data_IF_837997127408
#
_entry.id   IF_837997127408
#
_cell.length_a   1.000
_cell.length_b   1.000
_cell.length_c   1.000
_cell.angle_alpha   90.00
_cell.angle_beta   90.00
_cell.angle_gamma   90.00
#
_symmetry.space_group_name_H-M   'P 1'
#
loop_
_entity.id
_entity.type
_entity.pdbx_description
1 polymer ?
#
# COMPACT_ATOMS: atom_id res chain seq x y z
N UNK A 1 -7.40 -12.45 8.70
CA UNK A 1 -7.09 -12.96 7.56
C UNK A 1 -8.94 -12.32 7.01
N UNK A 2 -9.95 -12.42 7.70
CA UNK A 2 -10.89 -11.53 7.04
C UNK A 2 -10.38 -10.13 6.32
N UNK A 3 -9.52 -9.16 7.58
CA UNK A 3 -9.05 -8.12 7.22
C UNK A 3 -7.64 -8.55 6.62
N UNK A 4 -6.63 -7.87 6.14
CA UNK A 4 -5.27 -7.76 6.06
C UNK A 4 -4.45 -7.09 7.05
N UNK A 5 -5.22 -6.51 8.07
CA UNK A 5 -4.27 -6.09 9.23
C UNK A 5 -4.61 -6.47 10.42
N UNK A 6 -4.27 -6.15 11.84
CA UNK A 6 -4.82 -6.26 13.08
C UNK A 6 -5.08 -5.12 13.70
N UNK A 7 -6.24 -5.67 14.12
CA UNK A 7 -7.08 -4.16 14.56
C UNK A 7 -7.00 -3.46 15.61
N UNK A 8 -6.13 -3.86 16.70
CA UNK A 8 -5.59 -3.75 17.93
C UNK A 8 -4.36 -3.61 18.23
N UNK A 9 -3.87 -2.29 18.32
CA UNK A 9 -2.64 -1.97 18.33
C UNK A 9 -2.08 -2.54 19.97
N UNK A 10 -0.42 -3.05 19.95
CA UNK A 10 -0.16 -3.27 20.99
C UNK A 10 -0.96 -5.51 21.57
N UNK A 11 -1.42 -4.70 20.26
CA UNK A 11 -1.62 -6.87 20.76
C UNK A 11 -0.67 -7.45 20.94
N UNK A 12 -0.48 -8.50 21.42
CA UNK A 12 0.87 -9.08 21.58
C UNK A 12 0.03 -10.48 21.41
N UNK A 13 0.74 -11.53 20.53
CA UNK A 13 0.67 -12.47 20.07
C UNK A 13 2.06 -13.79 21.08
N UNK A 14 3.07 -13.13 21.06
CA UNK A 14 3.54 -13.95 21.42
C UNK A 14 4.31 -12.97 22.63
N UNK A 15 5.35 -13.98 23.79
CA UNK A 15 6.15 -13.08 24.61
C UNK A 15 6.96 -11.91 23.96
N UNK A 16 7.20 -10.89 23.92
CA UNK A 16 8.00 -10.01 23.27
C UNK A 16 7.78 -9.77 22.22
N UNK A 17 6.46 -10.15 21.56
CA UNK A 17 6.46 -9.95 19.81
C UNK A 17 5.20 -9.31 19.43
N UNK A 18 4.88 -7.68 20.19
CA UNK A 18 3.79 -6.95 20.12
C UNK A 18 3.49 -6.25 18.96
N UNK A 19 2.48 -5.99 18.38
CA UNK A 19 1.91 -5.52 17.42
C UNK A 19 1.99 -4.04 17.45
N UNK A 20 3.07 -3.99 15.98
CA UNK A 20 2.77 -2.02 16.11
C UNK A 20 1.44 -1.94 14.68
N UNK A 21 0.93 -0.70 15.22
CA UNK A 21 0.30 -0.14 14.18
C UNK A 21 1.39 0.95 13.20
N UNK A 22 0.57 1.39 12.49
CA UNK A 22 1.14 2.75 11.83
C UNK A 22 1.56 4.43 12.65
N UNK A 23 2.22 4.69 12.21
CA UNK A 23 2.48 5.76 12.89
C UNK A 23 1.65 7.06 12.59
N UNK A 24 0.83 8.36 12.64
CA UNK A 24 0.22 8.87 12.59
C UNK A 24 0.99 10.15 12.66
N UNK A 25 0.85 11.13 11.43
CA UNK A 25 1.39 12.42 11.59
C UNK A 25 0.96 13.30 12.37
N UNK A 26 1.26 14.12 12.76
CA UNK A 26 0.78 15.36 13.32
C UNK A 26 -0.21 16.47 12.31
N UNK A 27 -1.32 16.33 12.60
CA UNK A 27 -2.32 17.42 12.22
C UNK A 27 -2.09 18.12 11.25
N UNK A 28 -1.18 19.48 12.46
CA UNK A 28 -0.11 20.53 12.41
C UNK A 28 0.39 20.46 10.84
N UNK A 29 0.92 19.25 10.36
CA UNK A 29 1.73 19.01 9.11
C UNK A 29 1.00 19.11 8.03
N UNK A 30 -0.40 19.07 7.99
CA UNK A 30 -1.60 18.91 6.65
C UNK A 30 -1.73 19.66 6.10
N UNK A 31 -1.74 19.74 4.58
CA UNK A 31 -1.83 21.05 3.69
C UNK A 31 -3.21 20.66 3.29
N UNK A 32 -4.22 21.72 3.49
CA UNK A 32 -5.18 21.69 2.60
C UNK A 32 -5.66 22.22 1.32
N UNK A 33 -5.92 21.59 0.45
CA UNK A 33 -6.05 21.04 -1.19
C UNK A 33 -6.96 21.22 -1.77
N UNK A 34 -7.32 21.88 -2.70
CA UNK A 34 -8.67 21.75 -3.63
C UNK A 34 -8.53 21.69 -5.20
N UNK A 35 -7.31 21.76 -5.77
CA UNK A 35 -7.44 21.20 -7.18
C UNK A 35 -5.94 21.33 -7.22
N UNK A 36 -5.30 21.21 -8.68
CA UNK A 36 -3.99 20.45 -8.85
C UNK A 36 -3.13 21.78 -8.68
N UNK A 37 -2.99 23.03 -9.18
CA UNK A 37 -1.95 23.35 -8.57
C UNK A 37 -2.15 23.80 -6.97
N UNK A 38 -3.02 23.57 -6.22
CA UNK A 38 -2.59 23.70 -4.17
C UNK A 38 -1.85 22.43 -4.24
N UNK A 39 -2.29 21.28 -4.70
CA UNK A 39 -1.30 19.83 -4.60
C UNK A 39 0.48 20.70 -5.26
N UNK A 40 0.19 20.88 -6.32
CA UNK A 40 1.80 21.17 -6.91
C UNK A 40 2.58 22.63 -5.89
N UNK A 41 1.89 23.23 -5.83
CA UNK A 41 2.31 24.31 -4.44
C UNK A 41 2.87 23.92 -3.40
N UNK A 42 2.15 22.36 -2.79
CA UNK A 42 1.78 21.75 -1.56
C UNK A 42 3.59 21.13 -1.31
N UNK A 43 3.54 20.55 -2.87
CA UNK A 43 4.60 19.71 -3.33
C UNK A 43 5.93 20.49 -3.16
N UNK A 44 5.37 21.87 -4.16
CA UNK A 44 7.30 22.32 -4.14
C UNK A 44 7.21 22.87 -2.77
N UNK A 45 6.48 23.42 -1.55
CA UNK A 45 7.36 23.67 -0.55
C UNK A 45 7.34 22.42 0.35
N UNK A 46 7.16 21.27 0.31
CA UNK A 46 7.75 20.45 0.93
C UNK A 46 8.99 19.80 0.84
N UNK A 47 9.35 19.80 -0.46
CA UNK A 47 10.90 19.15 -1.21
C UNK A 47 11.44 20.84 -0.75
N UNK A 48 10.98 22.04 -1.02
CA UNK A 48 11.94 22.71 -0.80
C UNK A 48 12.33 22.91 0.68
N UNK A 49 11.56 22.41 1.61
CA UNK A 49 11.67 22.40 2.94
C UNK A 49 12.78 21.19 3.29
N UNK A 50 12.79 20.00 2.72
CA UNK A 50 13.86 19.21 2.81
C UNK A 50 15.22 19.52 1.42
N UNK A 51 15.28 20.21 1.39
CA UNK A 51 16.43 20.47 0.66
C UNK A 51 17.75 20.36 0.92
N UNK A 52 17.71 19.95 2.20
CA UNK A 52 19.24 19.44 2.98
C UNK A 52 19.23 18.45 3.50
N UNK A 53 18.43 16.97 2.52
CA UNK A 53 17.96 15.88 3.37
C UNK A 53 18.70 14.96 1.44
N UNK A 54 19.03 14.35 1.57
CA UNK A 54 19.12 13.26 0.30
C UNK A 54 18.26 12.49 0.53
N UNK A 55 17.23 12.56 -0.48
CA UNK A 55 15.94 11.97 -0.85
C UNK A 55 16.04 10.89 -1.84
N UNK A 56 15.32 9.74 -1.28
CA UNK A 56 15.22 9.14 -2.67
C UNK A 56 13.57 8.85 -2.90
N UNK A 57 13.28 8.58 -3.97
CA UNK A 57 11.58 8.26 -4.68
C UNK A 57 11.47 6.46 -5.05
N UNK A 58 10.31 6.24 -4.50
CA UNK A 58 9.35 4.96 -4.98
C UNK A 58 8.83 5.37 -6.42
N UNK A 59 8.99 5.32 -7.75
CA UNK A 59 8.58 5.46 -8.62
C UNK A 59 8.14 4.21 -8.88
N UNK A 60 7.03 4.20 -9.15
CA UNK A 60 6.37 3.13 -10.24
C UNK A 60 5.53 2.72 -11.25
N UNK A 61 6.32 3.59 -11.97
CA UNK A 61 5.38 3.88 -13.03
C UNK A 61 3.64 4.63 -13.18
N UNK A 62 3.02 4.13 -11.57
CA UNK A 62 1.86 4.96 -11.91
C UNK A 62 1.51 6.51 -11.85
N UNK A 63 0.74 7.00 -11.98
CA UNK A 63 0.43 8.61 -12.14
C UNK A 63 0.91 8.96 -10.67
N UNK A 64 0.00 8.66 -9.49
CA UNK A 64 0.79 9.18 -8.04
C UNK A 64 2.41 9.40 -8.03
N UNK A 65 2.98 8.92 -7.99
CA UNK A 65 4.57 8.33 -8.07
C UNK A 65 5.11 9.51 -8.66
N UNK A 66 4.65 9.54 -10.08
CA UNK A 66 5.32 10.32 -11.19
C UNK A 66 4.78 11.72 -10.74
N UNK A 67 3.86 12.21 -10.44
CA UNK A 67 3.23 13.08 -9.90
C UNK A 67 4.25 13.73 -8.82
N UNK A 68 4.34 13.16 -7.54
CA UNK A 68 5.91 13.08 -7.16
C UNK A 68 7.21 13.59 -7.66
N UNK A 69 7.52 12.67 -8.56
CA UNK A 69 8.67 12.83 -9.61
C UNK A 69 8.74 13.90 -10.28
N UNK A 70 8.05 15.28 -10.50
CA UNK A 70 7.89 16.10 -11.06
C UNK A 70 8.60 16.98 -9.92
N UNK A 71 8.38 17.10 -9.02
CA UNK A 71 8.74 18.39 -7.46
C UNK A 71 10.40 17.57 -7.13
N UNK A 72 10.77 16.93 -7.56
CA UNK A 72 12.15 16.09 -7.47
C UNK A 72 13.26 16.72 -7.98
N UNK A 73 14.63 17.09 -7.06
CA UNK A 73 15.28 18.17 -7.84
C UNK A 73 16.36 16.81 -8.86
N UNK A 74 16.68 17.60 -9.80
CA UNK A 74 17.72 16.75 -11.09
C UNK A 74 18.67 16.06 -10.18
N UNK A 75 19.02 14.26 -10.27
CA UNK A 75 19.78 14.03 -10.08
C UNK A 75 19.50 13.08 -8.61
N UNK A 76 18.03 13.49 -8.07
CA UNK A 76 17.02 12.65 -7.38
C UNK A 76 17.16 10.84 -7.50
N UNK A 77 17.83 10.11 -7.10
CA UNK A 77 17.81 8.42 -7.14
C UNK A 77 16.27 8.18 -7.03
N UNK A 78 15.77 7.55 -7.72
CA UNK A 78 14.47 6.64 -8.07
C UNK A 78 14.21 5.57 -8.28
N UNK A 79 13.54 4.86 -7.65
CA UNK A 79 13.96 2.84 -7.41
C UNK A 79 12.27 2.47 -7.84
N UNK A 80 12.31 1.43 -9.08
CA UNK A 80 10.95 0.63 -9.60
C UNK A 80 11.42 -0.80 -9.31
N UNK A 81 10.42 -1.07 -9.66
CA UNK A 81 10.44 -2.99 -9.01
C UNK A 81 10.76 -3.41 -10.27
N UNK A 82 11.79 -4.34 -10.71
CA UNK A 82 12.16 -5.62 -11.61
C UNK A 82 11.85 -7.18 -11.45
N UNK A 83 10.93 -7.60 -11.59
CA UNK A 83 10.01 -8.88 -11.58
C UNK A 83 11.17 -9.57 -11.84
N UNK A 84 11.77 -10.84 -11.43
CA UNK A 84 12.61 -11.61 -12.08
C UNK A 84 12.14 -13.40 -11.74
N UNK A 85 12.41 -13.98 -12.69
CA UNK A 85 12.18 -15.45 -12.20
C UNK A 85 10.61 -15.41 -13.55
N UNK A 86 10.16 -14.88 -14.19
CA UNK A 86 8.74 -15.17 -14.60
C UNK A 86 8.30 -13.98 -15.99
N UNK A 87 7.18 -14.10 -16.66
CA UNK A 87 6.86 -13.25 -17.59
C UNK A 87 6.36 -12.55 -16.99
N UNK A 88 6.45 -10.97 -16.55
CA UNK A 88 6.04 -10.00 -15.64
C UNK A 88 6.01 -9.20 -17.18
N UNK A 89 4.99 -8.56 -16.92
CA UNK A 89 4.75 -7.14 -18.01
C UNK A 89 5.59 -5.52 -17.35
N UNK A 90 6.41 -5.46 -18.46
CA UNK A 90 7.09 -4.45 -18.23
C UNK A 90 6.77 -2.98 -18.54
N UNK A 91 5.50 -2.35 -18.27
CA UNK A 91 4.82 -1.36 -18.72
C UNK A 91 4.96 -0.53 -17.42
N UNK A 92 4.86 -0.76 -16.18
CA UNK A 92 5.51 0.15 -15.34
C UNK A 92 6.91 0.95 -15.07
N UNK A 93 7.95 -0.32 -15.43
CA UNK A 93 9.35 0.15 -15.78
C UNK A 93 9.39 1.12 -16.74
N UNK A 94 8.63 0.44 -17.74
CA UNK A 94 8.86 1.69 -19.14
C UNK A 94 8.58 2.81 -18.51
N UNK A 95 7.31 3.11 -18.08
CA UNK A 95 6.58 4.92 -17.85
C UNK A 95 7.48 4.88 -16.73
N UNK A 96 7.91 4.22 -15.55
CA UNK A 96 9.16 5.28 -14.64
C UNK A 96 10.03 5.24 -15.26
N UNK A 97 10.79 4.72 -16.07
CA UNK A 97 12.22 5.34 -17.30
C UNK A 97 11.69 6.83 -17.47
N UNK A 98 10.36 6.41 -18.44
CA UNK A 98 10.54 7.92 -19.14
C UNK A 98 9.59 9.30 -18.00
N UNK A 99 8.99 8.74 -16.80
CA UNK A 99 9.32 9.60 -15.83
C UNK A 99 10.55 10.38 -15.54
N UNK A 100 11.34 9.64 -15.20
CA UNK A 100 12.69 9.72 -14.73
C UNK A 100 13.68 10.30 -15.62
N UNK A 101 13.69 10.28 -16.76
CA UNK A 101 14.38 11.15 -18.02
C UNK A 101 13.94 12.11 -18.31
N UNK A 102 12.55 12.46 -18.11
CA UNK A 102 11.95 13.72 -18.14
C UNK A 102 12.37 14.97 -17.10
N UNK A 103 12.54 13.80 -15.70
CA UNK A 103 12.71 15.20 -14.79
C UNK A 103 14.19 14.87 -14.19
N UNK A 104 14.84 14.27 -15.21
CA UNK A 104 16.74 13.52 -14.86
C UNK A 104 16.94 13.68 -13.61
N UNK A 105 15.76 12.30 -13.57
CA UNK A 105 16.30 11.44 -12.16
C UNK A 105 17.10 10.23 -12.33
N UNK A 106 18.01 9.42 -11.45
CA UNK A 106 18.98 8.62 -11.28
C UNK A 106 17.64 7.69 -11.05
N UNK A 107 17.52 6.73 -12.08
CA UNK A 107 16.63 5.57 -11.93
C UNK A 107 17.37 3.96 -11.67
N UNK A 108 17.27 3.57 -10.61
CA UNK A 108 17.83 2.52 -10.29
C UNK A 108 16.57 0.94 -10.65
N UNK A 109 17.08 -0.11 -10.77
CA UNK A 109 16.13 -1.04 -10.74
C UNK A 109 16.17 -2.32 -9.70
N UNK A 110 15.35 -2.04 -9.01
CA UNK A 110 15.51 -3.38 -7.58
C UNK A 110 14.89 -4.59 -8.11
N UNK A 111 16.23 -5.38 -7.96
CA UNK A 111 15.30 -7.20 -8.35
C UNK A 111 14.71 -7.61 -7.56
N UNK A 112 13.51 -8.10 -7.98
CA UNK A 112 12.64 -8.88 -7.26
C UNK A 112 12.49 -10.37 -7.32
N UNK A 113 12.42 -11.01 -6.74
CA UNK A 113 12.22 -12.51 -6.82
C UNK A 113 12.41 -13.19 -5.68
N UNK A 114 11.85 -14.82 -5.47
CA UNK A 114 11.06 -15.25 -4.05
C UNK A 114 12.77 -15.44 -3.04
N UNK A 115 13.85 -15.22 -3.32
CA UNK A 115 14.33 -15.07 -2.13
C UNK A 115 14.56 -13.67 -1.65
N UNK A 116 14.51 -12.82 -2.23
CA UNK A 116 14.27 -11.69 -1.59
C UNK A 116 12.63 -11.46 -1.02
N UNK A 117 11.81 -12.19 -1.13
CA UNK A 117 10.63 -12.59 -0.19
C UNK A 117 11.49 -13.12 1.02
N UNK A 118 11.60 -14.73 0.75
CA UNK A 118 12.46 -15.48 1.91
C UNK A 118 12.75 -14.79 2.73
N UNK A 119 13.84 -13.59 2.66
CA UNK A 119 15.13 -13.04 3.70
C UNK A 119 14.29 -12.15 4.37
N UNK A 120 13.39 -11.44 3.45
CA UNK A 120 12.96 -9.91 4.36
C UNK A 120 11.88 -10.48 5.17
N UNK A 121 11.03 -11.50 4.90
CA UNK A 121 9.86 -12.36 5.65
C UNK A 121 10.11 -11.87 7.31
N UNK A 122 11.25 -12.81 7.41
CA UNK A 122 11.11 -12.40 8.88
C UNK A 122 11.04 -11.55 9.97
N UNK A 123 12.17 -10.60 9.12
CA UNK A 123 12.29 -9.15 9.68
C UNK A 123 11.62 -8.63 9.92
N UNK A 124 10.34 -8.06 8.91
CA UNK A 124 9.36 -7.47 8.77
C UNK A 124 7.93 -8.30 9.32
N UNK A 125 7.45 -9.56 9.99
CA UNK A 125 7.52 -9.99 10.90
C UNK A 125 7.44 -9.36 12.17
N UNK A 126 8.41 -9.70 12.37
CA UNK A 126 9.08 -9.28 13.93
C UNK A 126 9.38 -7.81 13.81
N UNK A 127 9.10 -6.91 13.41
CA UNK A 127 9.03 -5.49 13.08
C UNK A 127 7.65 -5.48 13.98
N UNK A 128 6.93 -5.76 12.64
CA UNK A 128 5.24 -5.44 12.71
C UNK A 128 4.61 -6.19 14.29
N UNK A 129 4.92 -7.27 14.68
CA UNK A 129 4.44 -7.98 15.37
C UNK A 129 3.38 -9.16 15.12
N UNK A 130 3.18 -9.21 13.51
CA UNK A 130 2.05 -9.74 12.48
C UNK A 130 2.09 -9.80 11.82
N UNK A 131 1.67 -11.30 10.86
CA UNK A 131 2.17 -11.38 9.35
C UNK A 131 1.71 -10.23 8.84
N UNK A 132 2.51 -10.35 7.48
CA UNK A 132 2.96 -8.90 6.83
C UNK A 132 2.27 -8.91 5.10
N UNK A 133 1.89 -7.48 4.43
CA UNK A 133 1.32 -7.87 3.28
C UNK A 133 2.37 -7.80 2.21
N UNK A 134 1.55 -8.40 1.06
CA UNK A 134 2.61 -8.98 0.66
C UNK A 134 3.88 -8.19 -0.60
N UNK A 135 2.89 -6.81 0.08
CA UNK A 135 4.43 -5.59 -0.82
C UNK A 135 5.20 -5.07 -0.18
N UNK A 136 5.57 -5.57 1.06
CA UNK A 136 6.02 -5.23 2.14
C UNK A 136 7.83 -5.92 1.48
N UNK A 137 7.91 -7.22 1.54
CA UNK A 137 9.34 -7.63 0.80
C UNK A 137 9.73 -6.69 0.12
N UNK A 138 9.34 -6.06 -1.19
CA UNK A 138 9.61 -5.46 -2.40
C UNK A 138 10.18 -4.21 -1.76
N UNK A 139 8.94 -3.29 -0.96
CA UNK A 139 9.55 -1.89 -0.58
C UNK A 139 10.52 -2.12 0.45
N UNK A 140 10.88 -3.20 1.19
CA UNK A 140 12.08 -3.10 2.16
C UNK A 140 12.97 -3.62 1.38
N UNK A 141 13.38 -3.78 0.39
CA UNK A 141 14.04 -4.13 -0.32
C UNK A 141 14.39 -2.99 -1.19
N UNK A 142 13.52 -1.94 -1.47
CA UNK A 142 14.09 -0.86 -2.22
C UNK A 142 14.25 -0.06 -1.35
N UNK A 143 14.12 0.33 0.06
CA UNK A 143 14.93 0.74 1.23
C UNK A 143 15.88 0.18 1.67
N UNK A 144 16.55 -1.04 1.52
CA UNK A 144 17.82 -1.60 1.44
C UNK A 144 18.86 -0.81 0.75
N UNK A 145 18.22 -1.49 -0.27
CA UNK A 145 19.02 -0.53 -1.80
C UNK A 145 19.40 1.21 -1.86
N UNK A 146 18.27 1.67 -1.06
CA UNK A 146 18.19 2.97 -1.37
C UNK A 146 19.63 3.41 0.09
N UNK A 147 19.05 2.82 0.57
CA UNK A 147 20.53 3.10 1.74
C UNK A 147 21.67 2.45 1.71
N UNK A 148 21.49 1.59 0.81
CA UNK A 148 23.09 1.85 0.63
C UNK A 148 23.79 2.69 -0.16
N UNK A 149 23.02 3.22 -1.33
CA UNK A 149 23.28 4.09 -2.39
C UNK A 149 23.45 5.77 -1.72
N UNK A 150 23.35 5.79 -0.08
CA UNK A 150 23.17 6.74 0.41
C UNK A 150 22.03 8.01 0.69
N UNK A 151 20.83 7.37 0.34
CA UNK A 151 19.58 8.14 0.58
C UNK A 151 19.37 8.18 1.81
N UNK A 152 18.35 9.21 2.52
CA UNK A 152 18.67 9.79 3.71
C UNK A 152 17.33 9.43 4.19
N UNK A 153 16.59 9.44 3.26
CA UNK A 153 14.49 9.43 3.54
C UNK A 153 14.03 9.50 2.04
N UNK A 154 12.95 8.24 2.06
CA UNK A 154 12.37 8.01 1.04
C UNK A 154 11.07 8.38 1.02
N UNK A 155 10.60 8.76 0.00
CA UNK A 155 9.25 9.43 -0.60
C UNK A 155 8.74 8.22 -1.60
N UNK A 156 6.78 8.29 -0.90
CA UNK A 156 6.33 7.42 -1.81
C UNK A 156 5.15 7.77 -2.00
N UNK A 157 4.35 7.46 -2.79
CA UNK A 157 3.03 7.91 -3.21
C UNK A 157 1.73 7.30 -2.59
N UNK A 158 2.00 6.32 -1.20
CA UNK A 158 0.55 6.17 -0.60
C UNK A 158 -0.38 6.81 -0.12
N UNK A 159 -0.94 6.15 0.22
CA UNK A 159 -2.41 7.30 0.81
C UNK A 159 -3.36 8.24 -0.18
N UNK A 160 -2.44 8.48 -1.91
CA UNK A 160 -3.09 9.10 -2.89
C UNK A 160 -4.38 8.37 -3.06
N UNK A 161 -5.00 7.12 -3.16
CA UNK A 161 -6.53 6.91 -3.31
C UNK A 161 -7.42 6.94 -2.55
N UNK A 162 -6.69 7.16 -1.24
CA UNK A 162 -7.15 7.60 -0.13
C UNK A 162 -7.90 8.69 -0.29
N UNK A 163 -6.88 10.03 -0.31
CA UNK A 163 -7.65 11.27 -0.17
C UNK A 163 -8.31 11.78 -1.28
N UNK A 164 -7.74 11.22 -2.83
CA UNK A 164 -7.97 11.81 -4.23
C UNK A 164 -9.02 10.77 -4.82
N UNK A 165 -9.75 10.16 -3.67
CA UNK A 165 -11.25 8.67 -4.76
C UNK A 165 -10.41 8.36 -5.61
N UNK A 166 -9.23 7.43 -5.39
CA UNK A 166 -8.78 6.18 -6.23
C UNK A 166 -9.28 5.00 -5.98
N UNK A 167 -10.22 4.60 -4.81
CA UNK A 167 -10.38 3.91 -4.32
C UNK A 167 -12.01 3.14 -5.15
N UNK A 168 -11.96 3.19 -6.78
CA UNK A 168 -13.28 3.16 -7.35
C UNK A 168 -14.07 2.14 -7.17
N UNK A 169 -13.59 0.99 -6.92
CA UNK A 169 -14.95 -0.06 -6.46
C UNK A 169 -15.53 0.12 -5.42
N UNK A 170 -14.94 0.35 -4.07
CA UNK A 170 -15.51 0.45 -2.58
C UNK A 170 -16.03 2.11 -3.20
N UNK A 171 -16.00 3.30 -3.78
CA UNK A 171 -16.68 4.79 -4.15
C UNK A 171 -17.63 4.39 -4.87
N UNK A 172 -17.83 3.37 -5.67
CA UNK A 172 -18.38 2.91 -7.12
C UNK A 172 -20.21 2.72 -6.48
N UNK A 173 -20.68 3.04 -5.40
CA UNK A 173 -21.93 2.98 -5.19
C UNK A 173 -22.33 3.07 -3.73
N UNK A 174 -23.34 3.58 -2.70
CA UNK A 174 -23.75 3.55 -1.76
C UNK A 174 -24.07 1.89 -1.17
N UNK A 175 -23.11 1.54 -0.12
CA UNK A 175 -23.55 -0.08 -0.19
C UNK A 175 -24.30 -0.66 1.20
N UNK A 176 -25.19 -1.55 1.07
CA UNK A 176 -25.79 -1.90 2.08
C UNK A 176 -24.82 -2.74 3.29
N UNK A 177 -24.83 -3.18 4.35
CA UNK A 177 -24.55 -3.16 5.25
C UNK A 177 -23.71 -4.59 4.76
N UNK A 178 -24.77 -5.39 4.55
CA UNK A 178 -24.23 -7.43 4.39
C UNK A 178 -23.45 -7.45 3.04
N UNK A 179 -23.84 -6.46 2.30
CA UNK A 179 -22.72 -6.24 0.44
C UNK A 179 -21.57 -5.36 1.03
N UNK A 180 -21.31 -4.95 1.94
CA UNK A 180 -20.02 -4.23 2.18
C UNK A 180 -19.18 -5.18 2.98
N UNK A 181 -19.26 -6.28 4.31
CA UNK A 181 -18.66 -7.14 4.60
C UNK A 181 -18.80 -7.88 4.10
N UNK A 182 -19.52 -8.69 3.07
CA UNK A 182 -18.80 -9.42 1.73
C UNK A 182 -17.99 -9.20 0.74
N UNK A 183 -17.62 -7.53 0.63
CA UNK A 183 -17.20 -7.48 -0.43
C UNK A 183 -15.97 -7.12 -0.19
N UNK A 184 -15.57 -6.76 1.13
CA UNK A 184 -14.50 -6.10 2.14
C UNK A 184 -13.69 -7.13 2.39
N UNK A 185 -14.42 -8.30 2.97
CA UNK A 185 -14.06 -10.20 3.56
C UNK A 185 -12.81 -10.32 2.22
N UNK A 186 -11.58 -10.05 2.91
CA UNK A 186 -10.80 -10.29 1.73
C UNK A 186 -10.60 -11.95 2.12
N UNK A 187 -10.54 -12.46 3.23
CA UNK A 187 -10.69 -14.07 2.55
C UNK A 187 -11.39 -14.72 4.18
N UNK A 188 -12.22 -14.99 3.72
CA UNK A 188 -13.13 -16.09 5.56
C UNK A 188 -12.69 -16.88 6.06
N UNK A 189 -12.73 -16.55 7.46
CA UNK A 189 -11.91 -17.43 7.91
C UNK A 189 -12.62 -18.81 8.07
N UNK A 190 -13.53 -18.92 7.88
CA UNK A 190 -14.22 -20.35 7.78
C UNK A 190 -14.00 -20.94 7.21
N UNK A 191 -13.52 -20.46 5.86
CA UNK A 191 -12.84 -21.61 4.69
C UNK A 191 -11.82 -21.83 4.92
N UNK A 192 -10.87 -21.61 5.54
CA UNK A 192 -9.27 -21.40 5.93
C UNK A 192 -8.91 -22.27 7.46
N UNK A 193 -9.73 -21.91 8.41
CA UNK A 193 -9.31 -22.07 9.54
C UNK A 193 -10.21 -23.00 10.07
N UNK A 194 -9.88 -24.22 11.27
CA UNK A 194 -10.52 -25.02 11.84
C UNK A 194 -11.62 -24.39 12.97
N UNK A 195 -11.18 -23.19 13.74
CA UNK A 195 -11.68 -22.63 14.99
C UNK A 195 -11.37 -21.09 14.51
N UNK A 196 -12.20 -20.69 13.44
CA UNK A 196 -12.39 -19.49 13.27
C UNK A 196 -13.08 -18.63 14.26
N UNK A 197 -12.35 -17.11 14.50
CA UNK A 197 -12.69 -16.39 15.18
C UNK A 197 -14.19 -15.20 14.72
N UNK A 198 -15.29 -15.35 14.82
CA UNK A 198 -16.10 -14.04 13.92
C UNK A 198 -15.72 -12.55 14.57
N UNK A 199 -15.16 -11.91 13.49
CA UNK A 199 -14.55 -10.38 13.79
C UNK A 199 -15.74 -10.10 12.46
N UNK A 200 -17.55 -10.04 12.35
CA UNK A 200 -17.75 -9.13 12.03
C UNK A 200 -19.20 -7.74 12.66
N UNK A 201 -18.32 -8.14 14.65
CA UNK A 201 -18.35 -6.78 15.28
C UNK A 201 -17.79 -5.73 14.53
N UNK A 202 -16.20 -5.80 14.06
CA UNK A 202 -15.61 -4.73 13.54
C UNK A 202 -16.15 -4.05 12.63
N UNK A 203 -17.28 -4.22 11.82
CA UNK A 203 -17.93 -4.00 10.90
C UNK A 203 -19.43 -3.08 11.66
N UNK A 204 -19.78 -3.58 12.81
CA UNK A 204 -21.36 -3.23 13.46
C UNK A 204 -21.18 -1.78 13.68
N UNK A 205 -19.77 -1.11 13.48
CA UNK A 205 -19.85 0.11 14.75
C UNK A 205 -19.87 1.08 13.14
N UNK A 206 -19.78 0.61 11.83
CA UNK A 206 -20.33 1.66 10.93
C UNK A 206 -21.45 1.38 10.21
N UNK A 207 -22.75 0.03 10.97
CA UNK A 207 -24.28 0.27 10.59
C UNK A 207 -24.69 1.56 10.74
N UNK A 208 -25.27 1.73 10.09
CA UNK A 208 -26.42 2.64 9.75
C UNK A 208 -27.63 2.17 9.09
N UNK A 209 -28.63 3.46 9.93
CA UNK A 209 -30.01 2.68 9.76
C UNK A 209 -30.51 2.42 8.48
N UNK A 210 -31.36 1.14 7.97
CA UNK A 210 -31.96 0.61 6.83
C UNK A 210 -30.79 -0.49 6.17
N UNK A 211 -30.45 -0.72 7.38
CA UNK A 211 -29.33 -1.54 6.76
C UNK A 211 -28.15 -1.11 5.54
N UNK A 212 -28.03 0.33 5.76
CA UNK A 212 -26.90 1.17 5.49
C UNK A 212 -25.59 0.86 6.01
N UNK A 213 -24.60 1.36 5.42
CA UNK A 213 -23.23 1.37 6.43
C UNK A 213 -22.33 2.57 5.74
N UNK A 214 -21.50 3.12 6.84
CA UNK A 214 -20.63 4.24 6.88
C UNK A 214 -19.79 4.07 5.86
N UNK A 215 -19.37 3.63 4.88
CA UNK A 215 -18.42 2.96 3.94
C UNK A 215 -16.89 4.22 4.07
N UNK A 216 -17.36 5.50 3.79
CA UNK A 216 -16.32 6.02 3.58
C UNK A 216 -15.84 6.55 5.05
N UNK A 217 -16.06 6.21 6.13
CA UNK A 217 -15.62 6.15 7.60
C UNK A 217 -15.04 5.00 7.90
N UNK A 218 -15.45 4.29 7.17
CA UNK A 218 -14.62 2.71 7.36
C UNK A 218 -13.66 2.48 6.81
N UNK A 219 -13.31 3.23 5.63
CA UNK A 219 -12.43 3.26 4.64
C UNK A 219 -11.32 4.39 5.09
N UNK A 220 -11.82 5.27 5.68
CA UNK A 220 -10.86 6.33 6.85
C UNK A 220 -10.16 5.60 7.53
N UNK A 221 -10.99 5.22 8.67
CA UNK A 221 -10.61 4.53 9.61
C UNK A 221 -9.37 3.47 9.27
N UNK A 222 -10.05 2.76 8.55
CA UNK A 222 -9.01 1.54 8.02
C UNK A 222 -7.86 1.17 7.16
N UNK A 223 -8.12 2.35 6.42
CA UNK A 223 -6.77 2.40 5.38
C UNK A 223 -5.54 2.44 5.86
N UNK A 224 -5.08 3.32 6.98
CA UNK A 224 -4.08 3.53 7.34
C UNK A 224 -3.89 1.97 8.40
N UNK A 225 -4.09 1.36 8.25
CA UNK A 225 -4.09 0.16 9.29
C UNK A 225 -3.64 -1.25 8.25
N UNK A 226 -4.15 -0.66 7.08
CA UNK A 226 -4.02 -1.84 5.71
C UNK A 226 -2.85 -1.48 4.51
N UNK A 227 -3.25 -0.44 4.54
CA UNK A 227 -2.12 0.22 3.15
C UNK A 227 -0.58 1.19 4.07
N UNK A 228 -0.63 2.43 4.68
CA UNK A 228 0.17 2.85 5.03
C UNK A 228 1.03 2.02 6.18
N UNK A 229 0.42 1.35 6.93
CA UNK A 229 1.53 0.32 8.28
C UNK A 229 2.23 -0.60 7.14
N UNK A 230 2.09 -1.05 6.64
CA UNK A 230 2.77 -1.82 4.86
C UNK A 230 3.95 -0.75 5.07
N UNK A 231 4.05 0.13 3.96
CA UNK A 231 4.88 1.40 3.92
C UNK A 231 5.61 1.42 4.93
N UNK A 232 5.27 1.86 6.34
CA UNK A 232 5.80 2.28 7.66
C UNK A 232 6.71 1.04 7.53
N UNK A 233 6.14 -0.33 8.30
CA UNK A 233 6.87 -1.47 8.48
C UNK A 233 8.28 -1.84 7.35
N UNK A 234 7.54 -1.88 6.56
CA UNK A 234 9.48 -2.12 5.37
C UNK A 234 9.83 -1.05 5.99
N UNK A 235 10.00 0.42 5.38
CA UNK A 235 10.70 1.57 5.89
C UNK A 235 11.48 1.38 7.32
N UNK A 236 10.48 1.13 8.29
CA UNK A 236 11.16 0.86 9.74
C UNK A 236 12.54 -0.18 9.66
N UNK A 237 11.70 -1.49 9.16
CA UNK A 237 12.44 -2.24 9.42
C UNK A 237 13.95 -2.63 9.09
N UNK A 238 13.94 -1.68 7.19
CA UNK A 238 15.19 -1.73 6.58
C UNK A 238 15.94 0.01 7.44
N UNK A 239 16.07 0.35 8.66
CA UNK A 239 16.37 1.29 9.28
C UNK A 239 16.73 2.43 8.19
N UNK A 240 15.51 2.69 7.42
CA UNK A 240 15.07 3.95 6.50
C UNK A 240 13.78 4.88 7.01
N UNK A 241 14.63 6.42 6.98
CA UNK A 241 13.30 6.99 7.20
C UNK A 241 12.24 7.10 5.93
N UNK A 242 11.11 7.78 6.44
CA UNK A 242 10.11 7.22 5.43
C UNK A 242 9.18 8.86 5.51
N UNK A 243 8.62 9.38 4.26
CA UNK A 243 7.44 10.61 4.47
C UNK A 243 6.51 9.91 3.30
N UNK A 244 5.39 9.67 3.98
CA UNK A 244 4.26 9.87 3.14
C UNK A 244 4.07 11.32 2.69
N UNK A 245 3.12 11.47 1.38
CA UNK A 245 2.62 12.80 0.98
C UNK A 245 1.51 13.12 1.43
N UNK A 246 0.36 11.85 1.43
CA UNK A 246 -1.28 12.02 1.56
C UNK A 246 -1.91 11.48 2.61
N UNK A 247 -2.86 11.97 3.00
CA UNK A 247 -3.58 11.38 4.30
C UNK A 247 -3.81 10.17 4.36
N UNK A 248 -3.69 8.94 5.81
CA UNK A 248 -3.72 9.69 6.84
C UNK A 248 -2.44 10.30 7.47
N UNK A 249 -1.49 9.69 6.78
CA UNK A 249 -0.25 9.73 7.26
C UNK A 249 0.55 10.80 6.80
N UNK A 250 0.37 11.58 5.11
CA UNK A 250 0.59 12.27 4.49
C UNK A 250 0.05 13.91 4.96
N UNK A 251 1.32 14.59 4.14
CA UNK A 251 0.99 16.00 4.38
C UNK A 251 0.08 16.83 3.55
N UNK A 252 -0.42 16.47 2.85
CA UNK A 252 -1.14 16.62 2.06
C UNK A 252 -3.24 15.93 2.18
N UNK A 253 -4.23 16.72 2.14
CA UNK A 253 -5.62 16.49 2.66
C UNK A 253 -6.35 17.34 1.66
N UNK A 254 -7.45 16.54 1.10
CA UNK A 254 -8.13 17.59 0.85
C UNK A 254 -8.97 18.77 1.34
N UNK A 255 -9.41 19.91 1.45
CA UNK A 255 -10.17 20.70 2.01
C UNK A 255 -11.79 20.52 1.85
N UNK A 256 -12.47 19.61 1.18
CA UNK A 256 -13.80 19.55 1.09
C UNK A 256 -13.61 17.69 0.82
N UNK A 257 -14.80 17.32 0.91
CA UNK A 257 -15.51 16.41 0.89
C UNK A 257 -14.74 15.57 -0.74
N UNK A 258 -14.41 14.22 -1.53
CA UNK A 258 -14.56 13.56 -2.06
C UNK A 258 -15.78 14.06 -3.06
N UNK A 259 -15.85 14.50 -4.32
CA UNK A 259 -17.32 14.56 -5.43
C UNK A 259 -17.39 13.13 -5.89
N UNK A 260 -18.34 12.38 -5.21
CA UNK A 260 -18.44 10.77 -5.77
C UNK A 260 -19.29 11.07 -6.57
N UNK A 261 -20.29 11.97 -7.24
CA UNK A 261 -20.81 11.56 -8.57
C UNK A 261 -19.62 11.46 -9.51
N UNK A 262 -18.64 12.76 -9.43
CA UNK A 262 -17.61 12.62 -10.56
C UNK A 262 -16.65 11.50 -10.46
N UNK A 263 -16.56 10.98 -9.41
CA UNK A 263 -15.86 9.74 -9.44
C UNK A 263 -16.73 8.35 -9.85
N UNK A 264 -18.00 8.38 -9.80
CA UNK A 264 -18.69 7.21 -9.83
C UNK A 264 -18.96 7.47 -11.66
N UNK A 265 -18.72 9.11 -12.19
CA UNK A 265 -18.83 8.75 -13.81
C UNK A 265 -17.77 8.39 -14.28
N UNK A 266 -16.54 8.29 -13.66
CA UNK A 266 -15.29 7.93 -14.38
C UNK A 266 -14.33 8.62 -14.05
N UNK A 267 -14.50 9.62 -13.60
CA UNK A 267 -13.09 10.59 -13.56
C UNK A 267 -12.72 10.20 -11.86
N UNK A 268 -12.62 9.44 -11.16
CA UNK A 268 -11.32 9.14 -10.35
C UNK A 268 -10.23 9.57 -10.02
N UNK A 269 -9.88 10.18 -8.59
CA UNK A 269 -8.08 10.85 -8.79
C UNK A 269 -8.55 11.91 -9.45
N UNK A 270 -9.63 12.84 -9.99
CA UNK A 270 -9.63 13.95 -11.10
C UNK A 270 -8.43 15.20 -10.40
N UNK A 271 -8.63 15.72 -9.59
CA UNK A 271 -7.52 16.20 -9.12
C UNK A 271 -5.92 15.64 -9.59
N UNK A 272 -5.73 14.92 -9.07
CA UNK A 272 -3.81 14.17 -9.33
C UNK A 272 -4.07 13.71 -10.76
N UNK A 273 -4.70 13.26 -11.67
CA UNK A 273 -4.79 13.44 -13.09
C UNK A 273 -4.81 14.65 -13.58
N UNK A 274 -5.11 15.79 -13.41
CA UNK A 274 -4.98 17.11 -13.61
C UNK A 274 -3.44 17.43 -13.06
N UNK A 275 -2.90 17.21 -12.23
CA UNK A 275 -1.65 17.38 -11.64
C UNK A 275 -0.87 16.77 -12.76
N UNK A 276 -0.94 15.29 -13.20
CA UNK A 276 -0.65 14.64 -13.69
C UNK A 276 -0.30 15.33 -15.50
N UNK A 277 -1.34 16.19 -15.98
CA UNK A 277 -1.65 16.30 -17.36
C UNK A 277 -0.67 17.94 -17.16
N UNK A 278 -0.30 18.90 -16.19
CA UNK A 278 0.24 19.68 -15.85
C UNK A 278 1.56 19.24 -15.91
N UNK A 279 2.17 18.17 -15.39
CA UNK A 279 3.45 17.75 -15.28
C UNK A 279 3.68 17.12 -16.37
N UNK A 280 3.58 16.57 -17.30
CA UNK A 280 3.24 15.55 -18.26
C UNK A 280 2.55 15.40 -19.37
N UNK A 281 2.47 17.07 -19.92
CA UNK A 281 1.34 17.63 -20.88
C UNK A 281 1.49 16.49 -22.41
N UNK A 282 2.77 16.11 -22.42
CA UNK A 282 2.81 15.05 -23.90
C UNK A 282 2.53 13.49 -23.82
N UNK A 283 2.45 13.31 -22.38
CA UNK A 283 2.50 11.94 -21.71
C UNK A 283 0.89 11.23 -21.39
N UNK A 284 0.13 10.33 -22.03
CA UNK A 284 -1.23 10.67 -21.87
C UNK A 284 -1.42 9.71 -19.83
N UNK A 285 -2.18 10.35 -19.46
CA UNK A 285 -3.05 9.57 -18.44
C UNK A 285 -2.93 8.53 -18.06
N UNK A 286 -1.86 7.25 -17.44
CA UNK A 286 -2.01 5.95 -17.45
C UNK A 286 -3.24 5.45 -16.92
N UNK A 287 -3.34 4.52 -17.03
CA UNK A 287 -4.34 3.67 -16.05
C UNK A 287 -3.85 2.96 -14.89
N UNK A 288 -4.76 2.83 -14.33
CA UNK A 288 -4.49 2.65 -12.99
C UNK A 288 -4.76 0.85 -12.27
N UNK A 289 -3.04 0.69 -12.43
CA UNK A 289 -2.83 -0.62 -12.41
C UNK A 289 -2.66 -0.60 -10.67
N UNK A 290 -2.86 -1.85 -9.79
CA UNK A 290 -2.43 -2.10 -8.38
C UNK A 290 -0.61 -2.23 -8.66
N UNK A 291 0.03 -2.14 -7.91
CA UNK A 291 1.35 -2.32 -7.47
C UNK A 291 1.16 -3.79 -7.57
N UNK A 292 2.12 -3.82 -8.62
CA UNK A 292 2.66 -5.06 -9.44
C UNK A 292 3.15 -5.86 -7.63
N UNK A 293 2.91 -7.36 -7.87
CA UNK A 293 3.59 -8.09 -7.24
C UNK A 293 3.15 -10.10 -7.89
N UNK A 294 4.22 -10.71 -7.21
CA UNK A 294 3.88 -11.55 -8.33
C UNK A 294 3.43 -12.95 -7.85
N UNK A 295 2.54 -12.56 -6.67
CA UNK A 295 2.20 -13.70 -6.05
C UNK A 295 1.66 -14.73 -6.60
N UNK A 296 0.60 -14.66 -7.55
CA UNK A 296 -0.10 -15.41 -8.61
C UNK A 296 1.02 -16.36 -8.92
N UNK A 297 1.79 -15.96 -9.09
CA UNK A 297 3.25 -16.45 -10.47
C UNK A 297 4.14 -17.55 -9.20
N UNK A 298 4.47 -17.05 -7.82
CA UNK A 298 4.75 -17.73 -6.91
C UNK A 298 4.25 -18.68 -6.18
N UNK A 299 2.82 -18.97 -6.29
CA UNK A 299 1.90 -19.47 -5.22
C UNK A 299 1.27 -20.08 -6.48
N UNK A 300 1.51 -20.29 -7.68
CA UNK A 300 0.36 -20.96 -8.84
C UNK A 300 0.92 -22.89 -8.44
N UNK A 301 1.53 -23.33 -7.88
CA UNK A 301 1.73 -25.00 -7.42
C UNK A 301 2.16 -25.51 -6.23
N UNK A 302 1.15 -23.96 -5.17
CA UNK A 302 1.43 -23.71 -3.97
C UNK A 302 0.36 -24.93 -2.86
N UNK A 303 0.43 -26.06 -2.50
CA UNK A 303 -0.17 -26.91 -2.21
C UNK A 303 -1.43 -26.82 -1.28
N UNK A 304 -0.85 -25.57 -0.37
CA UNK A 304 -1.39 -25.17 1.03
C UNK A 304 -0.57 -25.21 2.37
N UNK A 305 -1.18 -24.03 3.26
CA UNK A 305 -0.98 -24.65 4.49
C UNK A 305 -1.14 -25.72 5.17
N UNK A 306 0.28 -26.03 6.11
CA UNK A 306 0.47 -27.96 6.50
C UNK A 306 -0.06 -27.91 8.12
N UNK A 307 0.21 -26.82 8.33
CA UNK A 307 -0.23 -26.54 9.79
C UNK A 307 -1.25 -26.80 10.40
N UNK A 308 -1.68 -27.55 11.86
CA UNK A 308 -2.88 -28.43 12.30
C UNK A 308 -4.17 -27.16 12.18
N UNK A 309 -3.96 -25.98 12.36
CA UNK A 309 -4.97 -24.64 12.55
C UNK A 309 -5.64 -24.69 11.26
N UNK A 310 -5.07 -25.59 10.14
CA UNK A 310 -5.80 -24.68 9.06
C UNK A 310 -6.86 -26.33 8.69
N UNK A 311 -7.68 -26.07 8.09
CA UNK A 311 -8.38 -26.84 7.17
C UNK A 311 -7.59 -27.52 6.35
N UNK A 312 -8.40 -29.46 6.42
CA UNK A 312 -7.41 -29.87 5.35
C UNK A 312 -7.83 -29.46 3.49
N UNK A 313 -9.37 -29.36 3.88
CA UNK A 313 -9.93 -29.07 2.66
C UNK A 313 -10.25 -27.84 2.05
N UNK A 314 -9.15 -27.15 2.16
CA UNK A 314 -9.16 -25.79 1.34
C UNK A 314 -8.92 -25.85 -0.14
N UNK A 315 -10.00 -25.42 -0.68
CA UNK A 315 -10.29 -25.48 -2.33
C UNK A 315 -8.82 -24.29 -2.77
N UNK A 316 -7.71 -24.95 -2.67
CA UNK A 316 -6.77 -23.81 -3.42
C UNK A 316 -6.93 -23.00 -4.60
N UNK A 317 -7.80 -23.69 -5.36
CA UNK A 317 -7.93 -23.37 -6.80
C UNK A 317 -8.64 -22.33 -7.02
N UNK A 318 -9.65 -21.98 -5.83
CA UNK A 318 -10.38 -20.82 -5.96
C UNK A 318 -9.89 -19.55 -5.34
N UNK A 319 -8.65 -19.86 -4.52
CA UNK A 319 -8.00 -18.52 -4.38
C UNK A 319 -6.99 -17.60 -5.02
N UNK A 320 -7.51 -16.42 -5.27
CA UNK A 320 -6.01 -15.73 -5.64
C UNK A 320 -5.05 -15.99 -4.90
N UNK A 321 -3.94 -15.08 -5.62
CA UNK A 321 -2.48 -15.22 -5.43
C UNK A 321 -2.01 -14.46 -3.90
N UNK A 322 -2.75 -13.72 -4.12
CA UNK A 322 -3.08 -12.61 -2.82
C UNK A 322 -3.26 -13.36 -1.18
N UNK A 323 -4.44 -14.01 -1.48
CA UNK A 323 -5.20 -15.00 -0.57
C UNK A 323 -4.04 -16.16 -0.15
N UNK A 324 -3.90 -16.76 -1.21
CA UNK A 324 -2.76 -17.41 -0.83
C UNK A 324 -1.58 -16.99 0.00
N UNK A 325 -1.00 -15.87 -0.29
CA UNK A 325 -0.59 -14.83 0.33
C UNK A 325 -0.64 -14.80 1.81
N UNK A 326 -1.43 -15.01 2.04
CA UNK A 326 -2.47 -14.29 3.40
C UNK A 326 -2.22 -15.47 4.20
N UNK A 327 -2.66 -16.86 3.75
CA UNK A 327 -2.67 -17.99 4.23
C UNK A 327 -0.97 -18.57 4.32
N UNK A 328 -0.19 -18.27 3.55
CA UNK A 328 1.33 -18.58 3.79
C UNK A 328 1.83 -17.21 4.81
N UNK A 329 1.83 -16.58 4.74
CA UNK A 329 1.91 -15.20 5.45
C UNK A 329 1.69 -15.78 6.91
N UNK A 330 0.24 -16.08 7.77
CA UNK A 330 0.11 -16.70 8.80
C UNK A 330 0.39 -17.54 9.02
N UNK A 331 0.77 -18.86 8.22
CA UNK A 331 1.37 -20.09 8.53
C UNK A 331 3.04 -19.71 9.55
N UNK A 332 3.18 -19.00 8.16
CA UNK A 332 5.08 -18.42 8.25
C UNK A 332 5.29 -17.57 10.03
N UNK A 333 4.17 -17.04 10.23
CA UNK A 333 3.94 -16.32 11.55
C UNK A 333 3.80 -17.13 12.55
N UNK A 334 3.15 -18.21 12.41
CA UNK A 334 2.90 -18.79 13.35
C UNK A 334 4.34 -20.39 13.75
N UNK A 335 4.91 -20.60 12.85
CA UNK A 335 6.08 -21.42 12.30
C UNK A 335 7.22 -20.58 12.92
N UNK A 336 7.30 -19.23 13.31
CA UNK A 336 8.72 -18.70 13.35
C UNK A 336 8.25 -18.12 15.37
N UNK A 337 7.52 -18.36 15.85
CA UNK A 337 6.81 -18.17 17.34
C UNK A 337 6.92 -19.64 18.04
N UNK A 338 6.87 -20.68 17.66
CA UNK A 338 6.92 -21.88 17.80
C UNK A 338 8.78 -22.42 18.12
N UNK A 339 9.58 -21.16 17.87
CA UNK A 339 11.27 -21.96 18.41
C UNK A 339 11.40 -21.34 19.40
#
# INVERSE_FOLDING_TARGET
MAFRYIEKDGYEFYDGLKHTGDMPYPEDRKVLVKNAEDVAKAYKEAFESKSNVELGILLSGGMDSACLAAFMKPGTDAYTFRFLGGNFSTEDMERAKLYAEKYHLNLHYVDIDWSVVERNLEPLMKMKGAPVHSIEPQIMEAALQAKADGVEMMVAADGSDLVFGGMDRMLSKDWKFEEWVDFYTFLDPKIALKNPVDMSYLFERYRLPENNIDYLKFIDDVFAHESSASYCNAFITAGMKYTPFFDPSGMVKMAEPLDLKRIRSGESKYIIRNLFKMCYPEIPVPEKTPMPRPVDAYFKDWEGPKRPEFREDIDMSKLTGNQKWQLYCLEKFLDMNEK
#
